data_IF_088173744577
#
_entry.id   IF_088173744577
#
_cell.length_a   1.000
_cell.length_b   1.000
_cell.length_c   1.000
_cell.angle_alpha   90.00
_cell.angle_beta   90.00
_cell.angle_gamma   90.00
#
_symmetry.space_group_name_H-M   'P 1'
#
loop_
_entity.id
_entity.type
_entity.pdbx_description
1 polymer ?
#
# COMPACT_ATOMS: atom_id res chain seq x y z
N UNK A 1 -14.68 -19.49 -42.74
CA UNK A 1 -14.50 -18.26 -42.12
C UNK A 1 -15.46 -18.06 -41.30
N UNK A 2 -16.65 -18.65 -40.56
CA UNK A 2 -17.63 -18.83 -39.59
C UNK A 2 -16.79 -19.38 -38.14
N UNK A 3 -16.17 -20.25 -38.34
CA UNK A 3 -15.76 -20.95 -37.40
C UNK A 3 -14.19 -20.51 -37.33
N UNK A 4 -13.63 -19.79 -38.11
CA UNK A 4 -12.37 -18.99 -37.58
C UNK A 4 -12.53 -17.77 -36.67
N UNK A 5 -13.82 -16.90 -37.02
CA UNK A 5 -14.31 -15.68 -36.03
C UNK A 5 -14.19 -16.22 -34.65
N UNK A 6 -14.56 -17.86 -33.99
CA UNK A 6 -15.21 -18.37 -33.26
C UNK A 6 -13.93 -18.51 -32.24
N UNK A 7 -12.61 -18.55 -33.07
CA UNK A 7 -11.47 -19.12 -32.02
C UNK A 7 -11.04 -17.62 -31.77
N UNK A 8 -10.96 -16.14 -32.64
CA UNK A 8 -10.67 -15.01 -32.10
C UNK A 8 -11.19 -14.43 -30.75
N UNK A 9 -12.21 -14.89 -30.50
CA UNK A 9 -13.12 -14.31 -29.79
C UNK A 9 -12.62 -14.66 -28.36
N UNK A 10 -12.44 -16.23 -28.48
CA UNK A 10 -12.23 -17.02 -26.72
C UNK A 10 -10.61 -16.68 -26.41
N UNK A 11 -10.00 -15.31 -27.35
CA UNK A 11 -8.77 -15.11 -27.05
C UNK A 11 -8.48 -14.08 -26.37
N UNK A 12 -9.63 -13.43 -26.02
CA UNK A 12 -9.64 -12.26 -25.33
C UNK A 12 -10.51 -12.16 -24.07
N UNK A 13 -10.82 -13.18 -23.45
CA UNK A 13 -11.09 -13.97 -22.20
C UNK A 13 -9.84 -14.39 -21.28
N UNK A 14 -8.42 -13.57 -21.11
CA UNK A 14 -7.42 -13.82 -20.45
C UNK A 14 -8.00 -12.79 -18.90
N UNK A 15 -8.91 -13.47 -17.88
CA UNK A 15 -9.05 -12.66 -16.59
C UNK A 15 -7.64 -11.95 -16.31
N UNK A 16 -7.40 -10.77 -16.51
CA UNK A 16 -6.26 -10.18 -15.35
C UNK A 16 -6.49 -10.29 -14.41
N UNK A 17 -5.97 -11.60 -13.46
CA UNK A 17 -6.06 -11.95 -12.20
C UNK A 17 -4.93 -10.96 -11.19
N UNK A 18 -5.87 -10.01 -11.21
CA UNK A 18 -4.78 -8.75 -10.26
C UNK A 18 -4.59 -9.05 -8.86
N UNK A 19 -3.40 -10.01 -8.72
CA UNK A 19 -2.53 -10.48 -7.80
C UNK A 19 -2.10 -9.03 -7.16
N UNK A 20 -3.01 -9.06 -6.07
CA UNK A 20 -2.14 -7.57 -4.69
C UNK A 20 -0.81 -8.36 -4.54
N UNK A 21 0.08 -7.60 -4.90
CA UNK A 21 1.92 -8.00 -4.71
C UNK A 21 2.21 -7.33 -3.13
N UNK A 22 2.24 -8.48 -3.11
CA UNK A 22 3.28 -8.35 -1.34
C UNK A 22 4.62 -7.59 -1.98
N UNK A 23 4.46 -6.44 -1.09
CA UNK A 23 6.04 -5.90 -1.66
C UNK A 23 6.97 -6.11 -0.23
N UNK A 24 8.33 -6.38 -0.14
CA UNK A 24 9.34 -6.42 0.86
C UNK A 24 10.51 -5.20 0.25
N UNK A 25 10.15 -4.20 0.90
CA UNK A 25 11.41 -3.35 0.64
C UNK A 25 11.57 -2.51 1.82
N UNK A 26 12.94 -2.06 1.37
CA UNK A 26 13.38 -0.75 2.38
C UNK A 26 13.14 0.59 2.18
N UNK A 27 12.12 0.88 3.81
CA UNK A 27 11.35 2.07 3.85
C UNK A 27 11.89 2.76 5.00
N UNK A 28 11.70 4.38 4.35
CA UNK A 28 11.83 5.16 6.03
C UNK A 28 10.43 5.45 6.54
N UNK A 29 10.21 5.26 7.67
CA UNK A 29 8.96 5.50 8.88
C UNK A 29 8.83 7.12 8.73
N UNK A 30 8.26 7.82 8.51
CA UNK A 30 7.53 9.26 8.15
C UNK A 30 5.86 9.09 9.20
N UNK A 31 6.24 9.76 10.17
CA UNK A 31 5.12 10.09 11.05
C UNK A 31 5.05 11.56 11.27
N UNK A 32 3.61 11.94 10.85
CA UNK A 32 3.37 13.46 11.49
C UNK A 32 1.77 13.28 11.97
N UNK A 33 1.74 14.59 12.01
CA UNK A 33 -0.32 14.99 12.43
C UNK A 33 -1.07 14.40 11.67
N UNK A 34 -0.51 14.16 10.53
CA UNK A 34 -1.88 13.72 9.56
C UNK A 34 -1.51 12.35 9.30
N UNK A 35 -0.87 11.44 10.14
CA UNK A 35 -0.56 9.98 9.85
C UNK A 35 0.85 9.06 10.05
N UNK A 36 1.10 7.83 9.54
CA UNK A 36 1.94 7.12 9.61
C UNK A 36 2.36 6.55 8.27
N UNK A 37 3.22 6.88 7.99
CA UNK A 37 3.58 6.57 6.71
C UNK A 37 5.10 5.50 5.98
N UNK A 38 4.88 5.04 4.59
CA UNK A 38 6.06 4.05 4.43
C UNK A 38 7.11 5.08 3.34
N UNK A 39 7.90 5.89 3.67
CA UNK A 39 8.87 6.20 2.36
C UNK A 39 9.31 5.37 1.76
N UNK A 40 9.21 5.64 0.31
CA UNK A 40 9.84 4.60 -0.77
C UNK A 40 10.04 5.17 -2.01
N UNK A 41 11.77 5.30 -2.30
CA UNK A 41 11.75 6.13 -3.18
C UNK A 41 11.26 7.67 -3.07
N UNK A 42 11.09 8.07 -2.46
CA UNK A 42 10.57 9.48 -2.14
C UNK A 42 9.11 9.43 -1.83
N UNK A 43 7.97 8.87 -2.38
CA UNK A 43 7.22 7.98 -2.23
C UNK A 43 6.59 7.69 -0.51
N UNK A 44 5.19 8.56 -0.35
CA UNK A 44 4.67 7.87 0.62
C UNK A 44 3.40 7.17 0.61
N UNK A 45 3.74 6.00 1.37
CA UNK A 45 2.07 5.49 1.58
C UNK A 45 1.97 5.25 2.75
N UNK A 46 0.58 5.32 2.56
CA UNK A 46 -0.13 5.19 4.40
C UNK A 46 -0.65 4.12 5.17
N UNK A 47 0.06 4.35 5.91
CA UNK A 47 -0.22 2.57 7.06
C UNK A 47 -1.55 2.99 7.55
N UNK A 48 -2.48 1.84 7.04
CA UNK A 48 -3.57 1.02 7.51
C UNK A 48 -3.56 0.70 9.15
N UNK A 49 -2.45 -0.44 9.37
CA UNK A 49 -2.47 -0.92 10.21
C UNK A 49 -1.15 0.07 11.35
N UNK A 50 -1.28 1.09 11.67
CA UNK A 50 0.28 1.58 12.51
C UNK A 50 0.47 0.81 13.52
N UNK A 51 -0.36 0.74 14.34
CA UNK A 51 0.42 -0.19 15.49
C UNK A 51 1.80 -1.29 15.36
N UNK A 52 1.67 -1.76 14.26
CA UNK A 52 2.70 -2.82 13.55
C UNK A 52 4.52 -2.04 13.66
N UNK A 53 4.30 -0.67 13.30
CA UNK A 53 5.02 -0.10 13.31
C UNK A 53 5.18 0.91 14.39
N UNK A 54 4.38 0.70 15.52
CA UNK A 54 4.37 2.16 16.56
C UNK A 54 5.91 2.25 17.32
N UNK A 55 6.38 1.25 17.50
CA UNK A 55 7.91 0.99 18.47
C UNK A 55 8.94 1.66 17.48
N UNK A 56 8.46 2.19 15.97
CA UNK A 56 9.73 2.55 15.47
C UNK A 56 9.63 4.08 15.12
N UNK A 57 10.72 5.07 15.70
CA UNK A 57 10.37 6.53 15.21
C UNK A 57 10.39 6.87 14.55
N UNK A 58 9.87 8.09 13.76
CA UNK A 58 9.83 8.93 12.57
C UNK A 58 11.64 8.67 12.12
N UNK A 59 11.33 9.02 11.17
CA UNK A 59 12.54 8.89 10.19
C UNK A 59 13.21 7.48 10.20
N UNK A 60 13.38 6.56 11.01
CA UNK A 60 13.63 5.33 10.94
C UNK A 60 13.61 4.16 9.70
N UNK A 61 14.76 3.93 9.49
CA UNK A 61 14.87 2.83 7.94
C UNK A 61 14.66 1.52 8.89
N UNK A 62 13.42 1.08 7.74
CA UNK A 62 13.15 -0.44 8.31
C UNK A 62 13.06 -1.14 6.82
N UNK A 63 13.42 -2.60 7.20
CA UNK A 63 12.76 -3.45 5.33
C UNK A 63 10.94 -3.69 6.01
N UNK A 64 10.17 -3.40 5.30
CA UNK A 64 9.09 -3.61 5.39
C UNK A 64 8.41 -4.77 4.15
N UNK A 65 7.43 -5.52 4.79
CA UNK A 65 6.92 -6.26 4.15
C UNK A 65 4.99 -6.13 4.08
N UNK A 66 4.64 -5.35 2.88
CA UNK A 66 3.31 -4.74 3.33
C UNK A 66 2.85 -5.27 1.61
N UNK A 67 1.19 -4.96 1.69
CA UNK A 67 0.52 -4.50 0.70
C UNK A 67 -0.13 -3.59 0.47
N UNK A 68 -0.55 -3.10 -0.37
CA UNK A 68 -1.64 -2.12 -1.14
C UNK A 68 -2.77 -2.35 -1.38
N UNK A 69 -3.63 -1.48 -0.36
CA UNK A 69 -5.20 -1.69 -0.41
C UNK A 69 -5.85 -0.80 -0.50
N UNK A 70 -6.95 -1.29 -1.43
CA UNK A 70 -7.94 0.18 -1.56
C UNK A 70 -8.71 1.20 -0.39
N UNK A 71 -8.64 0.74 0.71
CA UNK A 71 -9.26 1.57 1.21
C UNK A 71 -8.97 0.60 2.99
N UNK A 72 -9.39 1.78 4.09
CA UNK A 72 -8.72 1.62 5.41
C UNK A 72 -9.28 2.04 6.57
N UNK A 73 -10.14 0.28 6.93
CA UNK A 73 -11.21 0.97 8.05
C UNK A 73 -10.83 1.45 9.46
N UNK A 74 -9.77 1.65 9.72
CA UNK A 74 -9.22 1.91 11.25
C UNK A 74 -8.86 3.68 10.58
N UNK A 75 -8.95 4.21 9.42
CA UNK A 75 -8.80 5.71 9.65
C UNK A 75 -10.27 6.42 9.78
N UNK A 76 -11.35 5.95 10.21
CA UNK A 76 -12.57 6.38 10.55
C UNK A 76 -12.94 6.91 11.91
N UNK A 77 -11.43 6.94 12.92
CA UNK A 77 -11.50 7.19 14.59
C UNK A 77 -10.47 8.26 14.64
N UNK A 78 -9.32 8.46 13.45
CA UNK A 78 -8.25 9.71 13.91
C UNK A 78 -8.72 10.84 13.86
N UNK A 79 -8.13 11.65 15.24
CA UNK A 79 -8.56 13.05 14.95
C UNK A 79 -7.07 13.42 13.97
N UNK A 80 -6.65 13.56 12.97
CA UNK A 80 -5.81 14.17 12.01
C UNK A 80 -5.91 15.90 12.07
N UNK A 81 -4.50 16.38 12.27
CA UNK A 81 -4.53 18.24 11.81
C UNK A 81 -5.28 18.66 10.68
N UNK A 82 -5.52 19.53 10.80
CA UNK A 82 -5.84 20.02 9.26
C UNK A 82 -5.06 20.25 8.52
N UNK A 83 -3.96 19.51 8.15
CA UNK A 83 -3.09 19.70 7.35
C UNK A 83 -3.06 18.52 5.84
N UNK A 84 -2.50 18.36 4.87
CA UNK A 84 -2.42 17.69 3.62
C UNK A 84 -1.07 17.01 3.86
N UNK A 85 -0.56 15.93 3.56
CA UNK A 85 0.25 14.94 3.11
C UNK A 85 0.24 13.86 1.96
N UNK A 86 0.67 14.59 0.98
CA UNK A 86 0.36 13.95 -0.54
C UNK A 86 0.82 12.51 0.01
N UNK A 87 0.15 11.49 -0.83
CA UNK A 87 0.72 9.74 -0.43
C UNK A 87 -0.07 8.88 -1.88
N UNK A 88 0.39 7.92 -1.89
CA UNK A 88 0.19 7.09 -3.12
C UNK A 88 -1.00 5.90 -2.43
N UNK A 89 -1.48 6.28 -1.39
CA UNK A 89 -2.64 5.84 -0.86
C UNK A 89 -2.23 4.57 -0.03
N UNK A 90 -3.01 3.53 0.72
CA UNK A 90 -3.17 3.02 1.81
C UNK A 90 -2.72 1.89 1.62
N UNK A 91 -1.80 1.18 2.63
CA UNK A 91 -1.11 -0.16 2.67
C UNK A 91 -0.81 -0.72 3.77
N UNK A 92 -1.21 -2.19 4.20
CA UNK A 92 -1.60 -2.95 5.31
C UNK A 92 0.18 -3.39 5.68
N UNK A 93 0.61 -3.03 6.44
CA UNK A 93 2.05 -3.65 7.13
C UNK A 93 2.00 -5.60 7.80
N UNK A 94 2.52 -5.99 6.81
CA UNK A 94 2.16 -8.07 7.35
C UNK A 94 3.44 -7.87 8.34
N UNK A 95 4.76 -7.63 8.00
CA UNK A 95 6.24 -7.42 8.70
C UNK A 95 7.17 -6.35 8.59
N UNK A 96 7.52 -5.63 9.74
CA UNK A 96 9.09 -4.81 9.76
C UNK A 96 9.96 -5.16 10.48
N UNK A 97 10.91 -5.41 10.05
CA UNK A 97 12.53 -5.45 10.78
C UNK A 97 13.47 -4.29 10.53
N UNK A 98 14.08 -4.09 11.63
CA UNK A 98 15.16 -2.82 11.37
C UNK A 98 16.51 -3.75 10.92
#
# INVERSE_FOLDING_TARGET
>A
MRFVMALVIAIFMLPMVACKKVKHQESTIVKDCTGTYLRLNGKDYHVCNKDMIAQYPDGTKITATFKTINTCKASENETICMMYHENEGWVEVIRAVK
#
